data_IF_715721889499
#
_entry.id   IF_715721889499
#
_cell.length_a   1.000
_cell.length_b   1.000
_cell.length_c   1.000
_cell.angle_alpha   90.00
_cell.angle_beta   90.00
_cell.angle_gamma   90.00
#
_symmetry.space_group_name_H-M   'P 1'
#
loop_
_entity.id
_entity.type
_entity.pdbx_description
1 polymer ?
#
# COMPACT_ATOMS: atom_id res chain seq x y z
N UNK A 1 -9.75 3.90 -17.65
CA UNK A 1 -8.48 2.82 -16.74
C UNK A 1 -7.79 4.20 -16.12
N UNK A 2 -7.77 4.33 -14.89
CA UNK A 2 -7.40 4.76 -14.41
C UNK A 2 -6.00 4.05 -14.00
N UNK A 3 -5.08 4.81 -14.03
CA UNK A 3 -3.56 4.49 -14.15
C UNK A 3 -2.52 4.77 -13.02
N UNK A 4 -2.12 4.55 -12.03
CA UNK A 4 -0.75 4.74 -10.85
C UNK A 4 0.17 4.83 -12.25
N UNK A 5 0.41 5.93 -12.49
CA UNK A 5 1.39 6.05 -13.56
C UNK A 5 0.79 5.71 -15.32
N UNK A 6 1.25 7.06 -15.99
CA UNK A 6 0.73 6.99 -17.47
C UNK A 6 1.25 6.37 -18.80
N UNK A 7 2.14 5.04 -18.29
CA UNK A 7 2.79 4.09 -19.10
C UNK A 7 2.69 2.74 -18.81
N UNK A 8 2.22 1.81 -20.04
CA UNK A 8 2.03 0.12 -19.82
C UNK A 8 2.80 -0.90 -18.97
N UNK A 9 4.25 0.11 -19.13
CA UNK A 9 5.55 -1.09 -18.02
C UNK A 9 6.22 -0.35 -16.76
N UNK A 10 5.13 0.40 -16.11
CA UNK A 10 4.85 0.14 -14.66
C UNK A 10 4.70 -0.21 -13.80
N UNK A 11 4.73 -1.43 -13.71
CA UNK A 11 5.07 -2.22 -12.97
C UNK A 11 5.79 -2.15 -11.47
N UNK A 12 6.95 -1.69 -11.64
CA UNK A 12 7.26 -1.43 -10.20
C UNK A 12 7.12 0.43 -9.89
N UNK A 13 6.91 0.70 -8.78
CA UNK A 13 7.17 1.96 -7.95
C UNK A 13 7.58 1.65 -6.45
N UNK A 14 9.02 2.59 -6.31
CA UNK A 14 9.00 3.03 -5.39
C UNK A 14 9.37 4.54 -4.77
N UNK A 15 9.02 5.20 -3.71
CA UNK A 15 8.71 6.04 -2.87
C UNK A 15 9.08 5.94 -1.67
N UNK A 16 9.28 7.73 -1.32
CA UNK A 16 9.84 7.68 -0.10
C UNK A 16 7.72 8.34 0.39
N UNK A 17 7.89 7.62 1.67
CA UNK A 17 6.28 8.03 2.25
C UNK A 17 6.16 8.65 3.57
N UNK A 18 5.68 9.89 3.84
CA UNK A 18 5.21 10.03 5.31
C UNK A 18 3.31 9.84 5.85
N UNK A 19 3.43 9.12 7.03
CA UNK A 19 1.99 8.51 7.32
C UNK A 19 2.29 9.63 8.39
N UNK A 20 0.46 9.94 8.44
CA UNK A 20 0.23 10.69 9.53
C UNK A 20 -0.86 9.92 10.97
N UNK A 21 -0.26 9.74 11.81
CA UNK A 21 -0.52 8.73 12.74
C UNK A 21 -2.16 10.03 13.65
N UNK A 22 -3.17 9.39 14.03
CA UNK A 22 -4.15 9.84 15.10
C UNK A 22 -3.72 10.73 15.90
N UNK A 23 -2.79 10.59 16.71
CA UNK A 23 -2.16 10.95 17.55
C UNK A 23 -1.01 12.46 17.49
N UNK A 24 -1.23 12.98 16.05
CA UNK A 24 -0.72 13.93 15.36
C UNK A 24 1.01 13.62 15.15
N UNK A 25 1.68 12.33 15.22
CA UNK A 25 2.64 12.02 15.01
C UNK A 25 2.98 11.96 13.67
N UNK A 26 4.01 12.31 12.87
CA UNK A 26 4.17 12.20 11.37
C UNK A 26 5.59 11.21 11.50
N UNK A 27 5.42 9.54 10.69
CA UNK A 27 5.75 9.05 10.75
C UNK A 27 6.49 8.72 8.89
N UNK A 28 8.03 8.10 8.96
CA UNK A 28 8.67 8.24 7.42
C UNK A 28 8.69 6.38 7.19
N UNK A 29 8.80 6.79 5.74
CA UNK A 29 9.35 5.26 5.50
C UNK A 29 9.73 5.36 3.71
N UNK A 30 10.08 4.07 2.92
CA UNK A 30 9.94 3.81 2.05
C UNK A 30 8.87 2.57 1.78
N UNK A 31 8.52 2.71 0.55
CA UNK A 31 7.64 1.96 -0.50
C UNK A 31 7.96 1.45 -1.36
N UNK A 32 7.95 -0.01 -1.63
CA UNK A 32 8.55 -0.76 -3.03
C UNK A 32 7.41 -1.03 -3.10
N UNK A 33 6.91 -1.23 -4.55
CA UNK A 33 5.76 -2.13 -4.84
C UNK A 33 6.27 -2.43 -6.35
N UNK A 34 5.55 -3.81 -6.52
CA UNK A 34 5.29 -4.51 -7.96
C UNK A 34 4.56 -5.14 -8.14
N UNK A 35 3.85 -4.83 -8.99
CA UNK A 35 2.42 -5.92 -9.44
C UNK A 35 3.03 -7.39 -10.58
N UNK A 36 2.25 -7.97 -10.11
CA UNK A 36 1.21 -8.53 -9.67
C UNK A 36 1.30 -8.42 -7.71
N UNK A 37 0.66 -7.87 -6.96
CA UNK A 37 0.75 -8.66 -5.91
C UNK A 37 2.18 -8.10 -4.23
N UNK A 38 2.60 -7.42 -5.33
CA UNK A 38 4.23 -7.47 -4.12
C UNK A 38 4.23 -6.01 -3.78
N UNK A 39 4.84 -6.11 -2.44
CA UNK A 39 4.43 -4.60 -1.74
C UNK A 39 5.47 -5.27 -0.74
N UNK A 40 6.49 -3.68 -0.16
CA UNK A 40 6.94 -3.59 0.73
C UNK A 40 7.01 -2.24 1.27
N UNK A 41 7.21 -2.22 2.45
CA UNK A 41 6.83 -1.07 3.59
C UNK A 41 8.00 -1.11 4.20
N UNK A 42 8.69 -0.37 4.83
CA UNK A 42 10.05 0.17 5.93
C UNK A 42 9.23 1.33 6.34
N UNK A 43 9.01 1.60 7.08
CA UNK A 43 9.17 2.51 8.47
C UNK A 43 10.50 3.05 9.10
N UNK A 44 11.02 4.35 9.04
CA UNK A 44 12.10 4.89 9.57
C UNK A 44 11.91 4.69 10.84
N UNK A 45 13.02 4.24 11.76
CA UNK A 45 13.41 4.03 13.28
C UNK A 45 12.54 5.39 13.90
N UNK A 46 12.17 5.76 14.74
CA UNK A 46 12.23 4.58 15.91
C UNK A 46 10.57 3.17 16.01
N UNK A 47 9.90 3.29 14.43
CA UNK A 47 8.92 2.45 14.09
C UNK A 47 9.29 1.35 13.86
N UNK A 48 9.00 -0.27 14.56
CA UNK A 48 9.52 -1.28 14.55
C UNK A 48 9.03 -2.21 13.22
N UNK A 49 8.25 -1.34 12.23
CA UNK A 49 7.64 -2.21 11.75
C UNK A 49 7.85 -2.73 10.26
N UNK A 50 7.47 -3.57 9.93
CA UNK A 50 7.72 -3.97 8.63
C UNK A 50 6.58 -4.56 7.86
N UNK A 51 5.84 -4.08 6.68
CA UNK A 51 5.50 -4.90 6.10
C UNK A 51 5.66 -5.65 4.27
N UNK A 52 5.25 -6.84 4.51
CA UNK A 52 5.51 -7.41 3.40
C UNK A 52 4.10 -7.79 2.72
N UNK A 53 4.23 -7.78 1.20
CA UNK A 53 3.35 -8.64 0.67
C UNK A 53 3.58 -9.35 -0.78
N UNK A 54 3.83 -11.02 -0.74
CA UNK A 54 4.63 -11.56 -1.16
C UNK A 54 3.67 -12.27 -2.75
N UNK A 55 2.73 -11.59 -3.10
CA UNK A 55 1.63 -11.97 -3.98
C UNK A 55 0.29 -12.41 -3.54
N UNK A 56 0.50 -13.64 -2.46
CA UNK A 56 0.01 -14.29 -1.89
C UNK A 56 -1.18 -13.87 -0.39
N UNK A 57 0.01 -13.58 0.90
CA UNK A 57 -0.17 -13.28 1.75
C UNK A 57 0.65 -11.83 1.96
N UNK A 58 -0.48 -11.05 3.30
CA UNK A 58 0.15 -9.72 3.44
C UNK A 58 0.89 -10.33 5.22
N UNK A 59 2.39 -9.54 5.09
CA UNK A 59 3.04 -10.01 6.46
C UNK A 59 3.14 -8.68 7.10
N UNK A 60 2.85 -8.70 8.61
CA UNK A 60 2.94 -7.75 9.62
C UNK A 60 4.26 -8.16 10.33
N UNK A 61 5.10 -7.60 9.95
CA UNK A 61 6.42 -8.00 10.99
C UNK A 61 7.01 -6.85 12.18
N UNK A 62 6.27 -7.32 13.37
CA UNK A 62 6.83 -6.45 14.46
C UNK A 62 8.48 -6.74 14.62
N UNK A 63 9.70 -5.91 14.56
CA UNK A 63 11.02 -6.09 14.33
C UNK A 63 11.93 -5.85 16.09
N UNK A 64 10.86 -5.58 16.97
CA UNK A 64 11.29 -5.32 18.24
C UNK A 64 10.94 -6.38 18.73
N UNK A 65 9.27 -6.69 18.71
CA UNK A 65 8.60 -7.87 19.92
C UNK A 65 8.94 -9.49 18.88
N UNK A 66 9.48 -9.20 17.70
CA UNK A 66 9.71 -10.36 16.58
C UNK A 66 8.72 -11.68 16.87
N UNK A 67 7.66 -10.40 16.21
CA UNK A 67 6.25 -10.74 16.10
C UNK A 67 5.87 -10.93 14.37
N UNK A 68 5.24 -12.05 13.54
CA UNK A 68 4.53 -11.98 12.53
C UNK A 68 3.17 -12.51 12.73
N UNK A 69 2.42 -11.37 11.88
CA UNK A 69 1.30 -11.72 11.69
C UNK A 69 0.74 -11.69 9.87
N UNK A 70 0.06 -12.54 9.81
CA UNK A 70 -0.54 -12.35 8.09
C UNK A 70 -1.84 -12.69 7.77
N UNK A 71 -2.03 -11.94 6.51
CA UNK A 71 -3.05 -11.98 6.09
C UNK A 71 -3.69 -12.85 4.67
N UNK A 72 -4.44 -12.59 3.93
CA UNK A 72 -4.78 -13.34 2.54
C UNK A 72 -4.72 -11.75 1.89
N UNK A 73 -4.15 -11.49 0.88
CA UNK A 73 -3.49 -9.99 0.50
C UNK A 73 -5.17 -9.58 0.14
N UNK A 74 -5.76 -10.61 -0.67
CA UNK A 74 -7.15 -10.49 -1.29
C UNK A 74 -7.98 -9.75 -0.16
N UNK A 75 -7.96 -10.20 1.47
CA UNK A 75 -8.43 -9.38 2.55
C UNK A 75 -8.11 -8.29 3.21
N UNK A 76 -7.16 -7.41 2.36
CA UNK A 76 -6.14 -6.37 3.05
C UNK A 76 -6.82 -5.24 2.16
N UNK A 77 -6.63 -4.03 2.52
CA UNK A 77 -7.46 -3.02 1.75
C UNK A 77 -6.45 -2.66 0.42
N UNK A 78 -5.27 -2.82 0.73
CA UNK A 78 -3.87 -2.80 -0.19
C UNK A 78 -4.30 -3.30 -1.32
N UNK A 79 -4.90 -4.42 -1.60
CA UNK A 79 -5.09 -5.66 -2.46
C UNK A 79 -5.57 -4.43 -3.69
N UNK A 80 -6.57 -3.62 -3.96
CA UNK A 80 -6.74 -3.08 -5.01
C UNK A 80 -5.49 -2.34 -5.97
N UNK A 81 -4.57 -1.90 -5.47
CA UNK A 81 -3.05 -0.78 -5.64
C UNK A 81 -2.40 -2.17 -6.28
N UNK A 82 -2.33 -3.29 -5.64
CA UNK A 82 -1.45 -5.05 -6.14
C UNK A 82 -1.96 -5.11 -7.06
N UNK A 83 -3.48 -5.30 -7.69
CA UNK A 83 -3.26 -6.76 -8.35
C UNK A 83 -3.41 -5.68 -10.04
N UNK A 84 -3.47 -6.61 -10.97
CA UNK A 84 -2.42 -6.29 -12.45
C UNK A 84 -4.00 -7.32 -13.59
N UNK A 85 -4.39 -6.63 -13.90
CA UNK A 85 -4.56 -4.79 -14.16
C UNK A 85 -5.38 -3.77 -12.27
N UNK A 86 -4.72 -2.76 -12.98
CA UNK A 86 -5.57 -1.79 -12.00
C UNK A 86 -6.79 -1.70 -12.34
N UNK A 87 -8.03 -1.62 -11.65
CA UNK A 87 -9.61 -1.25 -12.46
C UNK A 87 -10.12 -0.98 -11.18
N UNK A 88 -10.54 0.39 -11.43
CA UNK A 88 -11.80 0.84 -10.75
C UNK A 88 -13.06 0.73 -10.90
N UNK A 89 -12.93 -0.55 -12.22
CA UNK A 89 -14.72 -1.22 -12.56
C UNK A 89 -14.71 -2.40 -12.29
N UNK A 90 -13.41 -3.35 -11.47
CA UNK A 90 -14.23 -4.84 -10.90
C UNK A 90 -13.32 -4.81 -9.89
N UNK A 91 -14.33 -5.06 -9.32
CA UNK A 91 -14.16 -5.59 -7.79
C UNK A 91 -14.36 -4.30 -6.73
N UNK A 92 -14.08 -3.65 -7.06
CA UNK A 92 -14.51 -1.95 -6.30
C UNK A 92 -15.60 -1.60 -6.48
N UNK A 93 -16.02 -0.85 -5.63
CA UNK A 93 -17.53 -0.23 -5.75
C UNK A 93 -16.94 1.36 -5.60
N UNK A 94 -17.19 2.26 -6.41
CA UNK A 94 -16.93 3.99 -6.39
C UNK A 94 -17.83 4.74 -5.88
N UNK A 95 -17.92 5.17 -4.62
CA UNK A 95 -19.00 5.81 -3.92
C UNK A 95 -18.71 7.41 -3.89
N UNK A 96 -17.36 7.89 -4.33
CA UNK A 96 -17.43 9.46 -5.03
C UNK A 96 -16.56 9.54 -5.97
N UNK A 97 -16.38 10.85 -6.61
CA UNK A 97 -15.75 11.00 -7.19
C UNK A 97 -15.49 12.39 -7.34
N UNK A 98 -14.80 13.36 -6.77
CA UNK A 98 -14.41 14.97 -6.97
C UNK A 98 -13.42 15.10 -7.79
N UNK A 99 -13.49 16.17 -8.53
CA UNK A 99 -12.65 17.00 -9.27
C UNK A 99 -12.34 18.19 -8.85
N UNK A 100 -11.09 19.04 -8.85
CA UNK A 100 -11.05 20.35 -8.87
C UNK A 100 -9.62 20.12 -9.76
N UNK A 101 -9.50 22.13 -9.93
CA UNK A 101 -8.26 22.34 -11.03
C UNK A 101 -6.97 21.19 -10.23
N UNK A 102 -6.37 20.47 -11.48
CA UNK A 102 -5.06 19.68 -11.14
C UNK A 102 -4.91 18.79 -9.91
N UNK A 103 -6.35 18.41 -9.31
CA UNK A 103 -6.62 17.46 -8.91
C UNK A 103 -8.23 16.67 -8.98
N UNK A 104 -7.82 15.23 -8.25
CA UNK A 104 -9.05 14.08 -8.08
C UNK A 104 -8.93 13.17 -7.37
N UNK A 105 -10.33 13.49 -6.35
CA UNK A 105 -10.37 12.46 -5.23
C UNK A 105 -11.60 11.06 -6.33
N UNK A 106 -10.62 10.04 -5.90
CA UNK A 106 -11.74 8.88 -5.76
C UNK A 106 -11.83 8.10 -4.37
N UNK A 107 -12.92 8.17 -3.83
CA UNK A 107 -13.42 6.98 -3.12
C UNK A 107 -14.02 6.06 -3.38
N UNK A 108 -13.44 4.79 -2.92
CA UNK A 108 -14.16 3.40 -2.86
C UNK A 108 -14.09 2.47 -2.05
N UNK A 109 -14.86 1.71 -2.04
CA UNK A 109 -14.53 -0.24 -1.15
C UNK A 109 -14.53 -1.28 -2.12
N UNK A 110 -13.67 -2.26 -1.30
CA UNK A 110 -14.09 -3.61 -2.17
C UNK A 110 -15.81 -4.54 -2.33
N UNK A 111 -15.92 -4.41 -3.45
CA UNK A 111 -17.37 -4.96 -3.44
C UNK A 111 -17.39 -5.93 -3.27
N UNK A 112 -16.71 -6.92 -2.40
CA UNK A 112 -17.59 -8.24 -2.19
C UNK A 112 -17.34 -7.91 -0.34
N UNK A 113 -16.18 -6.77 0.13
CA UNK A 113 -16.54 -6.98 1.72
C UNK A 113 -16.78 -5.49 1.70
N UNK A 114 -17.93 -4.75 1.70
CA UNK A 114 -18.24 -3.44 1.84
C UNK A 114 -18.21 -2.84 3.08
N UNK A 115 -18.03 -3.84 4.48
CA UNK A 115 -18.05 -3.62 5.40
C UNK A 115 -16.40 -3.25 6.28
N UNK A 116 -15.52 -3.67 4.90
CA UNK A 116 -13.90 -3.63 6.20
C UNK A 116 -13.40 -2.47 5.91
N UNK A 117 -14.17 -1.19 5.06
CA UNK A 117 -13.82 -0.07 5.52
C UNK A 117 -13.59 0.28 4.12
N UNK A 118 -13.35 1.76 3.67
CA UNK A 118 -13.23 2.45 2.54
C UNK A 118 -11.41 2.95 2.27
N UNK A 119 -11.53 3.33 1.11
CA UNK A 119 -10.49 3.85 0.18
C UNK A 119 -9.79 4.87 -0.11
N UNK A 120 -9.79 5.86 -0.31
CA UNK A 120 -9.56 7.51 -0.77
C UNK A 120 -8.26 7.53 -1.39
N UNK A 121 -8.31 7.84 -2.74
CA UNK A 121 -7.42 8.21 -3.62
C UNK A 121 -7.03 9.74 -3.62
N UNK A 122 -6.34 10.36 -3.80
CA UNK A 122 -5.82 11.84 -4.24
C UNK A 122 -4.88 11.73 -5.34
N UNK A 123 -4.94 12.23 -5.76
CA UNK A 123 -4.37 12.21 -7.42
C UNK A 123 -4.16 13.40 -8.28
N UNK A 124 -3.02 13.89 -8.87
CA UNK A 124 -2.91 15.00 -10.26
C UNK A 124 -4.12 14.04 -10.96
N UNK A 125 -4.30 15.59 -12.05
CA UNK A 125 -5.50 15.60 -13.15
C UNK A 125 -4.69 15.34 -14.30
N UNK A 126 -3.58 16.05 -14.46
CA UNK A 126 -2.73 16.09 -15.67
C UNK A 126 -0.92 16.29 -15.47
N UNK A 127 -0.44 15.09 -15.11
CA UNK A 127 -0.54 13.71 -15.68
C UNK A 127 -1.24 12.97 -14.13
N UNK A 128 -2.16 11.78 -14.43
CA UNK A 128 -2.97 11.25 -13.78
C UNK A 128 -1.94 10.54 -12.84
N UNK A 129 -1.53 10.92 -11.56
CA UNK A 129 -0.42 10.42 -10.50
C UNK A 129 -1.10 10.36 -9.03
N UNK A 130 -0.96 8.95 -8.41
CA UNK A 130 -1.38 8.99 -7.00
C UNK A 130 -0.35 10.19 -6.26
N UNK A 131 -0.90 10.75 -5.71
CA UNK A 131 0.17 11.67 -4.56
C UNK A 131 -0.47 11.02 -3.28
N UNK A 132 -1.75 10.89 -2.70
CA UNK A 132 -2.03 10.34 -1.09
C UNK A 132 -3.17 9.21 -1.83
N UNK A 133 -3.25 8.21 -0.28
CA UNK A 133 -4.17 7.54 -0.21
C UNK A 133 -4.21 8.26 1.32
N UNK A 134 -5.66 7.52 1.34
CA UNK A 134 -6.30 7.32 3.18
C UNK A 134 -7.21 5.71 2.94
N UNK A 135 -6.75 5.17 4.11
CA UNK A 135 -7.46 4.02 4.24
C UNK A 135 -8.54 4.14 5.82
N UNK A 136 -9.63 3.99 5.39
CA UNK A 136 -10.53 4.37 6.48
C UNK A 136 -10.98 2.48 6.94
N UNK A 137 -10.36 1.80 8.06
CA UNK A 137 -11.32 0.69 8.49
C UNK A 137 -12.46 1.35 8.57
N UNK A 138 -13.33 -0.31 9.24
CA UNK A 138 -14.57 -0.47 9.63
C UNK A 138 -14.91 0.23 11.23
N UNK A 139 -13.50 0.36 11.47
CA UNK A 139 -14.11 1.52 12.83
C UNK A 139 -14.00 2.94 12.99
N UNK A 140 -13.48 3.16 11.24
CA UNK A 140 -13.30 4.81 11.31
C UNK A 140 -12.26 5.17 11.73
N UNK A 141 -11.38 4.41 11.59
CA UNK A 141 -9.79 4.34 12.14
C UNK A 141 -9.33 5.11 10.06
N UNK A 142 -8.61 6.19 10.52
CA UNK A 142 -8.06 6.68 9.23
C UNK A 142 -6.93 7.08 9.45
N UNK A 143 -6.01 5.80 8.48
CA UNK A 143 -4.48 6.14 7.72
C UNK A 143 -4.34 6.64 6.60
N UNK A 144 -3.64 7.89 6.76
CA UNK A 144 -3.58 9.07 5.54
C UNK A 144 -1.52 8.56 5.45
N UNK A 145 -1.68 8.30 4.28
CA UNK A 145 -0.23 8.05 3.41
C UNK A 145 -0.02 9.44 2.56
N UNK A 146 1.40 10.26 2.16
CA UNK A 146 1.42 10.80 1.34
C UNK A 146 2.67 10.09 0.69
N UNK A 147 2.98 10.68 -0.73
CA UNK A 147 3.90 10.03 -1.56
C UNK A 147 4.99 11.24 -1.94
N UNK A 148 6.10 11.25 -1.67
CA UNK A 148 7.29 12.00 -2.13
C UNK A 148 8.19 11.27 -2.80
N UNK A 149 8.98 11.71 -3.59
CA UNK A 149 9.94 11.14 -4.86
C UNK A 149 9.63 10.01 -5.09
N UNK A 150 8.64 10.16 -5.66
CA UNK A 150 8.49 8.59 -6.48
C UNK A 150 9.01 8.31 -7.95
N UNK A 151 9.42 7.09 -8.03
CA UNK A 151 10.29 6.22 -8.94
C UNK A 151 9.32 4.95 -9.76
N UNK A 152 9.15 5.24 -11.26
CA UNK A 152 8.27 4.28 -11.40
C UNK A 152 9.45 3.66 -13.08
N UNK A 153 8.96 1.85 -12.57
CA UNK A 153 9.90 1.60 -13.79
C UNK A 153 11.03 1.12 -13.63
N UNK A 154 11.38 0.92 -12.20
CA UNK A 154 12.48 0.80 -11.41
C UNK A 154 12.53 -0.60 -11.72
N UNK A 155 13.81 -1.40 -12.22
CA UNK A 155 14.25 -2.80 -11.59
C UNK A 155 14.26 -2.81 -10.20
N UNK A 156 13.00 -4.19 -9.64
CA UNK A 156 13.25 -4.14 -8.15
C UNK A 156 13.21 -5.62 -7.46
N UNK A 157 14.38 -6.35 -7.14
CA UNK A 157 14.93 -7.58 -6.69
C UNK A 157 13.42 -8.50 -6.06
N UNK A 158 13.48 -9.77 -6.14
CA UNK A 158 12.33 -10.26 -6.07
C UNK A 158 12.58 -10.58 -4.39
N UNK A 159 13.91 -10.52 -4.16
CA UNK A 159 14.45 -10.47 -3.01
C UNK A 159 13.61 -9.56 -1.73
N UNK A 160 13.36 -8.65 -2.21
CA UNK A 160 12.83 -7.41 -1.37
C UNK A 160 11.55 -7.54 -1.12
N UNK A 161 10.71 -8.29 -1.67
CA UNK A 161 9.42 -9.34 -1.44
C UNK A 161 9.37 -10.53 -0.62
N UNK A 162 10.30 -10.82 -0.09
CA UNK A 162 10.24 -12.37 0.51
C UNK A 162 9.63 -12.14 1.93
N UNK A 163 9.19 -12.99 2.65
CA UNK A 163 7.94 -13.08 3.56
C UNK A 163 9.22 -13.12 5.00
N UNK A 164 9.02 -11.91 5.18
CA UNK A 164 10.06 -11.85 6.90
C UNK A 164 9.87 -13.62 7.78
N UNK A 165 10.90 -13.29 8.34
CA UNK A 165 10.98 -14.57 9.17
C UNK A 165 11.64 -14.16 10.75
N UNK A 166 11.07 -14.51 11.69
CA UNK A 166 11.11 -14.92 12.99
C UNK A 166 12.36 -14.70 13.16
N UNK A 167 12.95 -14.09 14.05
CA UNK A 167 14.58 -14.13 14.44
C UNK A 167 14.48 -15.45 15.47
N UNK A 168 13.65 -15.59 16.16
CA UNK A 168 13.06 -16.78 17.21
C UNK A 168 13.62 -18.30 16.68
N UNK A 169 13.52 -18.42 15.35
CA UNK A 169 13.34 -19.89 14.51
C UNK A 169 15.18 -20.08 13.98
N UNK A 170 15.61 -18.65 13.86
CA UNK A 170 17.26 -19.01 13.51
C UNK A 170 18.15 -19.85 14.49
N UNK A 171 17.31 -19.80 15.86
CA UNK A 171 18.10 -20.70 16.74
C UNK A 171 18.15 -22.13 16.99
N UNK A 172 17.37 -22.80 15.89
CA UNK A 172 16.90 -24.07 16.15
C UNK A 172 17.19 -25.12 15.74
N UNK A 173 18.30 -24.67 14.52
CA UNK A 173 18.96 -25.43 13.66
C UNK A 173 20.61 -25.52 13.93
N UNK A 174 20.58 -25.89 15.04
CA UNK A 174 22.36 -25.81 15.49
C UNK A 174 22.08 -27.28 16.11
#
# INVERSE_FOLDING_TARGET
>A
IVWIGTRDDAESLKARFQQFSQNGGLIYGNIYLRRPGRLRIEYDPPVPVLIVADGTWASFYDTELDQLNQAPLGSTPAWFLLRDPVSLTDGVTITSLKRAPGAMQIEMYQTREPDAGLVRLIMTDDPIELRQWYIIDASGKEIHVGLDKVEIGIPLSNNLFATPTMRRNMGRNK
#
